data_IF_397153989287
#
_entry.id   IF_397153989287
#
_cell.length_a   1.000
_cell.length_b   1.000
_cell.length_c   1.000
_cell.angle_alpha   90.00
_cell.angle_beta   90.00
_cell.angle_gamma   90.00
#
_symmetry.space_group_name_H-M   'P 1'
#
loop_
_entity.id
_entity.type
_entity.pdbx_description
1 polymer ?
#
# COMPACT_ATOMS: atom_id res chain seq x y z
N UNK A 1 -13.47 24.80 -2.99
CA UNK A 1 -13.23 23.89 -4.37
C UNK A 1 -13.01 22.41 -3.69
N UNK A 2 -14.28 21.75 -4.89
CA UNK A 2 -14.44 20.41 -4.36
C UNK A 2 -12.90 19.73 -5.41
N UNK A 3 -12.69 18.11 -4.78
CA UNK A 3 -11.39 17.79 -5.43
C UNK A 3 -11.81 16.41 -5.99
N UNK A 4 -11.62 15.98 -6.99
CA UNK A 4 -12.33 14.68 -7.72
C UNK A 4 -11.14 13.72 -7.54
N UNK A 5 -11.36 12.43 -7.24
CA UNK A 5 -10.67 11.37 -7.04
C UNK A 5 -10.95 10.24 -8.50
N UNK A 6 -9.98 10.05 -9.14
CA UNK A 6 -10.12 9.27 -10.92
C UNK A 6 -9.25 7.99 -10.09
N UNK A 7 -9.71 6.88 -10.66
CA UNK A 7 -9.53 5.33 -10.67
C UNK A 7 -9.97 4.79 -11.66
N UNK A 8 -8.64 5.08 -12.95
CA UNK A 8 -8.76 4.30 -13.71
C UNK A 8 -8.49 2.70 -13.89
N UNK A 9 -9.05 2.02 -14.47
CA UNK A 9 -9.17 0.45 -14.47
C UNK A 9 -8.49 -0.09 -15.26
N UNK A 10 -7.81 0.44 -16.49
CA UNK A 10 -6.62 0.33 -17.40
C UNK A 10 -5.93 1.36 -17.56
N UNK A 11 -4.52 0.72 -18.26
CA UNK A 11 -3.18 1.29 -18.42
C UNK A 11 -4.10 2.76 -19.52
N UNK A 12 -4.37 2.48 -20.51
CA UNK A 12 -4.88 3.22 -21.49
C UNK A 12 -6.00 3.94 -21.31
N UNK A 13 -6.73 3.91 -20.13
CA UNK A 13 -7.80 4.80 -19.76
C UNK A 13 -7.07 5.99 -18.75
N UNK A 14 -5.72 5.01 -17.97
CA UNK A 14 -5.26 6.29 -16.90
C UNK A 14 -4.31 7.14 -18.36
N UNK A 15 -3.98 6.74 -19.76
CA UNK A 15 -3.24 7.55 -20.47
C UNK A 15 -4.11 8.37 -20.87
N UNK A 16 -5.50 8.02 -21.76
CA UNK A 16 -6.33 9.18 -22.02
C UNK A 16 -6.61 10.07 -21.38
N UNK A 17 -7.39 9.66 -19.65
CA UNK A 17 -7.06 10.87 -18.73
C UNK A 17 -5.84 12.08 -18.22
N UNK A 18 -4.99 11.48 -18.29
CA UNK A 18 -3.51 12.14 -18.62
C UNK A 18 -3.44 13.22 -19.58
N UNK A 19 -3.80 13.10 -20.54
CA UNK A 19 -4.06 13.44 -21.93
C UNK A 19 -5.42 14.75 -21.87
N UNK A 20 -6.03 14.18 -21.78
CA UNK A 20 -7.28 15.08 -21.19
C UNK A 20 -6.94 16.40 -20.25
N UNK A 21 -6.22 16.02 -19.20
CA UNK A 21 -5.96 16.67 -17.83
C UNK A 21 -4.49 17.98 -18.20
N UNK A 22 -4.10 17.33 -19.13
CA UNK A 22 -3.20 18.61 -19.90
C UNK A 22 -3.54 19.18 -20.95
N UNK A 23 -4.42 18.44 -21.59
CA UNK A 23 -5.17 19.35 -22.98
C UNK A 23 -6.03 20.78 -22.05
N UNK A 24 -6.86 20.34 -20.59
CA UNK A 24 -7.26 21.30 -20.22
C UNK A 24 -6.55 22.27 -19.20
N UNK A 25 -4.90 22.28 -19.29
CA UNK A 25 -4.18 22.40 -18.23
C UNK A 25 -4.22 21.92 -17.11
N UNK A 26 -5.16 21.17 -16.32
CA UNK A 26 -5.20 21.34 -15.48
C UNK A 26 -3.93 20.16 -14.21
N UNK A 27 -3.79 20.81 -13.27
CA UNK A 27 -2.84 20.37 -12.62
C UNK A 27 -3.18 19.16 -12.03
N UNK A 28 -2.22 18.20 -11.87
CA UNK A 28 -2.37 16.78 -11.28
C UNK A 28 -1.34 16.31 -10.42
N UNK A 29 -1.61 15.50 -9.45
CA UNK A 29 -0.46 14.71 -8.63
C UNK A 29 -0.87 13.36 -8.92
N UNK A 30 0.46 12.88 -9.97
CA UNK A 30 0.36 11.17 -8.84
C UNK A 30 0.38 10.55 -7.50
N UNK A 31 -1.14 10.29 -7.32
CA UNK A 31 -0.99 9.59 -5.59
C UNK A 31 0.23 8.64 -5.59
N UNK A 32 1.19 8.71 -5.40
CA UNK A 32 2.35 7.24 -4.64
C UNK A 32 2.00 6.80 -4.00
N UNK A 33 1.39 5.73 -3.70
CA UNK A 33 1.17 4.29 -2.83
C UNK A 33 2.57 4.43 -2.01
N UNK A 34 3.69 4.58 -2.02
CA UNK A 34 4.77 4.08 -1.42
C UNK A 34 4.32 4.04 0.01
N UNK A 35 4.45 3.14 0.60
CA UNK A 35 4.57 2.82 1.92
C UNK A 35 5.57 3.33 2.94
N UNK A 36 5.58 3.72 3.97
CA UNK A 36 6.23 4.27 4.55
C UNK A 36 7.98 3.51 4.74
N UNK A 37 9.30 4.15 4.87
CA UNK A 37 10.28 3.45 4.91
C UNK A 37 10.59 2.44 5.68
N UNK A 38 9.94 2.44 7.16
CA UNK A 38 9.63 1.79 8.22
C UNK A 38 8.32 0.56 7.98
N UNK A 39 7.63 0.79 7.14
CA UNK A 39 6.46 -0.20 6.96
C UNK A 39 7.35 -1.04 5.83
N UNK A 40 8.27 -0.86 5.14
CA UNK A 40 8.56 -1.48 3.99
C UNK A 40 9.66 -2.32 4.85
N UNK A 41 10.65 -1.92 5.72
CA UNK A 41 11.43 -2.50 6.59
C UNK A 41 11.17 -3.71 7.31
N UNK A 42 9.79 -3.29 7.76
CA UNK A 42 9.11 -4.64 8.65
C UNK A 42 8.66 -5.31 7.50
N UNK A 43 7.82 -5.27 6.97
CA UNK A 43 8.04 -6.55 5.77
C UNK A 43 8.63 -7.52 5.33
N UNK A 44 10.24 -6.60 4.96
CA UNK A 44 11.03 -7.31 5.06
C UNK A 44 12.47 -8.30 6.10
N UNK A 45 12.25 -7.68 7.29
CA UNK A 45 12.29 -8.21 8.48
C UNK A 45 11.10 -9.57 8.47
N UNK A 46 10.00 -9.24 8.19
CA UNK A 46 8.99 -10.43 8.37
C UNK A 46 9.44 -11.54 7.89
N UNK A 47 9.92 -11.19 6.18
CA UNK A 47 9.79 -12.04 4.91
C UNK A 47 11.46 -13.16 5.89
N UNK A 48 12.05 -12.20 6.48
CA UNK A 48 13.26 -12.88 6.86
C UNK A 48 12.97 -14.03 8.21
N UNK A 49 12.23 -13.17 8.90
CA UNK A 49 11.66 -14.30 10.11
C UNK A 49 11.35 -15.66 9.85
N UNK A 50 10.45 -15.32 8.51
CA UNK A 50 9.47 -16.71 7.97
C UNK A 50 10.51 -17.63 7.38
N UNK A 51 11.57 -17.05 6.37
CA UNK A 51 12.77 -17.58 5.91
C UNK A 51 14.01 -18.51 6.94
N UNK A 52 14.18 -17.70 8.19
CA UNK A 52 14.26 -18.36 9.30
C UNK A 52 13.65 -19.07 10.21
N UNK A 53 13.02 -19.38 9.93
CA UNK A 53 11.90 -20.34 10.90
C UNK A 53 11.55 -20.18 12.24
N UNK A 54 11.24 -18.77 12.26
CA UNK A 54 10.99 -17.65 13.57
C UNK A 54 9.48 -17.18 13.17
N UNK A 55 8.93 -18.18 13.20
CA UNK A 55 7.24 -18.58 12.93
C UNK A 55 6.33 -18.92 14.28
N UNK A 56 5.55 -18.78 14.46
CA UNK A 56 4.72 -19.20 15.62
C UNK A 56 2.91 -18.84 15.24
N UNK A 57 2.16 -20.19 15.48
CA UNK A 57 1.04 -20.25 14.97
C UNK A 57 0.02 -19.08 15.88
N UNK A 58 -0.71 -18.71 15.01
CA UNK A 58 -1.63 -17.78 15.24
C UNK A 58 -2.40 -17.84 17.03
N UNK A 59 -2.97 -19.37 16.94
CA UNK A 59 -2.61 -19.62 18.79
C UNK A 59 -1.88 -19.54 19.55
N UNK A 60 -0.40 -19.93 19.36
CA UNK A 60 0.38 -19.54 20.27
C UNK A 60 0.50 -17.99 20.09
N UNK A 61 0.05 -17.29 19.18
CA UNK A 61 0.70 -16.07 19.14
C UNK A 61 -0.12 -15.28 20.54
N UNK A 62 -1.28 -15.56 19.90
CA UNK A 62 -2.86 -15.32 20.75
C UNK A 62 -2.85 -15.42 22.63
N UNK A 63 -2.23 -16.65 22.37
CA UNK A 63 -1.95 -17.36 24.01
C UNK A 63 -0.60 -16.48 24.36
N UNK A 64 0.06 -15.94 23.97
CA UNK A 64 1.30 -15.21 24.44
C UNK A 64 1.34 -14.15 24.73
N UNK A 65 0.11 -12.99 23.59
CA UNK A 65 0.45 -11.92 23.72
C UNK A 65 -1.25 -11.10 24.03
N UNK A 66 -1.96 -11.94 24.21
CA UNK A 66 -3.74 -11.64 24.20
C UNK A 66 -4.26 -12.23 25.94
N UNK A 67 -3.87 -13.44 25.98
CA UNK A 67 -4.29 -14.32 27.10
C UNK A 67 -3.96 -12.92 28.36
N UNK A 68 -5.09 -12.17 29.14
CA UNK A 68 -5.15 -12.18 29.95
C UNK A 68 -6.60 -11.65 30.32
N UNK A 69 -7.55 -12.79 30.55
CA UNK A 69 -8.38 -12.87 31.72
C UNK A 69 -9.16 -14.14 32.09
#
# INVERSE_FOLDING_TARGET
MESILIHPESAEQLKTVKAVLKALKVQFEPQSNVLPPQVLKSIEKGIKQYEDGQTISLQEFTEKHFSKK
#
